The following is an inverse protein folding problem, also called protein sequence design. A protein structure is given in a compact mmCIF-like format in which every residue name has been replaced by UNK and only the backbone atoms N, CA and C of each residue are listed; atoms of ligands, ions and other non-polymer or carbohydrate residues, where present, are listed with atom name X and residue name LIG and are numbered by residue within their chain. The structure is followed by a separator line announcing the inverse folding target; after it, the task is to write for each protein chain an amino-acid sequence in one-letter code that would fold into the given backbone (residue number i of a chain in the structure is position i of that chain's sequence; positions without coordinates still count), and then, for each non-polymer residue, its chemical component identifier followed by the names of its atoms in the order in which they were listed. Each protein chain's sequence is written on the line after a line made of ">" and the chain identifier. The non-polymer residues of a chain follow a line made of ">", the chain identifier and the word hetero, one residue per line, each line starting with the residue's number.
data_IF_845150609896
#
_entry.id   IF_845150609896
#
_cell.length_a   1.000
_cell.length_b   1.000
_cell.length_c   1.000
_cell.angle_alpha   90.00
_cell.angle_beta   90.00
_cell.angle_gamma   90.00
#
_symmetry.space_group_name_H-M   'P 1'
#
loop_
_entity.id
_entity.type
_entity.pdbx_description
1 polymer ?
#
# COMPACT_ATOMS: atom_id res chain seq x y z
N UNK A 1 6.80 20.22 3.36
CA UNK A 1 5.70 19.64 3.33
C UNK A 1 5.38 18.71 4.71
N UNK A 2 4.02 19.41 5.04
CA UNK A 2 3.89 18.43 6.01
C UNK A 2 3.14 16.76 6.25
N UNK A 3 4.02 15.69 6.80
CA UNK A 3 3.75 15.07 6.72
C UNK A 3 2.29 14.42 7.73
N UNK A 4 1.38 14.53 7.37
CA UNK A 4 0.28 14.46 7.88
C UNK A 4 -0.02 12.83 9.38
N UNK A 5 0.23 12.05 8.44
CA UNK A 5 -0.28 10.68 8.91
C UNK A 5 1.35 10.07 8.86
N UNK A 6 1.91 8.88 9.50
CA UNK A 6 2.52 8.05 9.71
C UNK A 6 1.81 6.95 8.59
N UNK A 7 2.59 7.13 7.60
CA UNK A 7 2.15 5.53 7.22
C UNK A 7 3.69 4.10 6.73
N UNK A 8 3.34 3.40 7.49
CA UNK A 8 4.05 2.46 7.09
C UNK A 8 3.25 1.18 6.27
N UNK A 9 4.13 0.40 5.34
CA UNK A 9 3.43 0.03 4.09
C UNK A 9 4.21 -1.12 4.09
N UNK A 10 4.00 -2.54 3.73
CA UNK A 10 4.50 -3.95 3.48
C UNK A 10 3.60 -4.63 2.67
N UNK A 11 4.28 -5.37 2.15
CA UNK A 11 3.47 -6.44 1.12
C UNK A 11 4.34 -7.67 0.94
N UNK A 12 3.04 -8.95 1.11
CA UNK A 12 3.40 -9.79 0.96
C UNK A 12 2.20 -10.51 -0.69
N UNK A 13 2.48 -12.04 -0.80
CA UNK A 13 1.75 -12.98 -1.93
C UNK A 13 0.33 -12.54 -1.40
N UNK A 14 -0.09 -12.18 -0.82
CA UNK A 14 -1.76 -12.11 -0.83
C UNK A 14 -2.39 -11.08 0.01
N UNK A 15 -1.56 -9.96 0.75
CA UNK A 15 -2.15 -9.32 1.30
C UNK A 15 -1.20 -7.85 1.09
N UNK A 16 -1.68 -7.09 1.40
CA UNK A 16 -1.21 -5.69 1.88
C UNK A 16 -1.47 -5.08 3.14
N UNK A 17 -0.17 -4.91 3.79
CA UNK A 17 0.33 -4.71 5.16
C UNK A 17 -0.03 -3.04 5.77
N UNK A 18 -1.09 -2.00 6.07
CA UNK A 18 -0.74 -0.64 6.25
C UNK A 18 -0.83 -0.30 7.91
N UNK A 19 0.04 0.50 8.17
CA UNK A 19 -0.16 1.20 9.42
C UNK A 19 0.29 2.17 9.12
N UNK A 20 -1.15 2.92 9.25
CA UNK A 20 -1.75 4.29 9.23
C UNK A 20 -1.70 5.23 10.96
N UNK A 21 -0.98 5.88 11.60
CA UNK A 21 -0.73 6.55 12.94
C UNK A 21 -1.01 5.08 14.43
N UNK A 22 -0.14 4.23 13.73
CA UNK A 22 -0.36 3.16 14.71
C UNK A 22 -1.71 2.23 14.46
N UNK A 23 -2.17 2.23 13.82
CA UNK A 23 -3.25 1.47 13.48
C UNK A 23 -2.80 0.53 12.31
N UNK A 24 -3.22 -0.22 12.14
CA UNK A 24 -2.87 -1.57 11.27
C UNK A 24 -3.92 -1.75 10.37
N UNK A 25 -3.72 -2.06 9.26
CA UNK A 25 -4.69 -2.83 8.16
C UNK A 25 -3.99 -4.25 7.57
N UNK A 26 -5.03 -5.29 6.99
CA UNK A 26 -4.55 -6.19 6.47
C UNK A 26 -5.74 -6.51 4.95
N UNK A 27 -4.84 -5.66 3.73
CA UNK A 27 -6.28 -5.66 3.01
C UNK A 27 -5.25 -7.08 2.11
N UNK A 28 -6.08 -7.81 1.34
CA UNK A 28 -6.05 -8.68 0.24
C UNK A 28 -5.78 -8.16 -0.96
N UNK A 29 -4.85 -8.80 -1.90
CA UNK A 29 -5.55 -7.57 -2.99
C UNK A 29 -6.58 -7.96 -3.98
N UNK A 30 -7.26 -9.19 -3.80
CA UNK A 30 -8.22 -9.20 -4.07
C UNK A 30 -9.58 -7.86 -3.88
N UNK A 31 -9.31 -7.35 -2.76
CA UNK A 31 -10.07 -6.17 -1.89
C UNK A 31 -9.48 -4.91 -2.50
N UNK A 32 -8.34 -5.07 -2.73
CA UNK A 32 -7.29 -3.52 -2.49
C UNK A 32 -8.26 -2.89 -4.56
N UNK A 33 -7.80 -4.02 -5.32
CA UNK A 33 -8.55 -4.20 -6.78
C UNK A 33 -8.07 -5.33 -7.70
N UNK A 34 -8.86 -5.65 -8.94
CA UNK A 34 -8.35 -6.51 -9.38
C UNK A 34 -7.66 -6.54 -10.49
N UNK A 35 -6.93 -4.94 -10.59
CA UNK A 35 -5.52 -4.85 -11.13
C UNK A 35 -4.46 -5.16 -9.98
N UNK A 36 -4.23 -4.81 -8.39
CA UNK A 36 -3.32 -5.60 -7.83
C UNK A 36 -3.19 -6.79 -7.18
N UNK A 37 -5.25 -7.59 -7.64
CA UNK A 37 -4.52 -8.93 -7.11
C UNK A 37 -4.37 -10.01 -8.54
N UNK A 38 -3.74 -9.23 -10.01
CA UNK A 38 -3.13 -10.00 -10.89
C UNK A 38 -1.85 -9.46 -11.08
N UNK A 39 -0.80 -8.19 -10.15
CA UNK A 39 -0.13 -7.75 -10.14
C UNK A 39 1.15 -8.94 -9.65
N UNK A 40 2.28 -8.68 -10.51
CA UNK A 40 3.50 -9.57 -9.63
C UNK A 40 3.44 -8.91 -8.39
N UNK A 41 4.58 -9.83 -7.47
CA UNK A 41 5.30 -9.47 -6.14
C UNK A 41 6.24 -8.25 -6.31
N UNK A 42 7.17 -8.19 -7.71
CA UNK A 42 7.82 -6.95 -8.21
C UNK A 42 7.03 -5.68 -8.17
N UNK A 43 6.04 -5.63 -8.77
CA UNK A 43 5.11 -4.77 -9.20
C UNK A 43 4.32 -4.34 -8.05
N UNK A 44 3.72 -5.24 -6.96
CA UNK A 44 3.75 -4.99 -5.95
C UNK A 44 4.28 -4.30 -4.95
N UNK A 45 5.39 -4.59 -4.57
CA UNK A 45 6.77 -3.83 -4.09
C UNK A 45 6.94 -2.65 -4.96
N UNK A 46 6.70 -2.05 -5.52
CA UNK A 46 7.12 -0.56 -6.67
C UNK A 46 6.01 0.09 -6.44
N UNK A 47 5.81 0.27 -4.99
CA UNK A 47 4.75 1.84 -5.00
C UNK A 47 5.65 2.77 -4.55
N UNK A 48 4.70 4.07 -4.69
CA UNK A 48 5.08 5.47 -4.01
C UNK A 48 4.10 5.69 -2.88
N UNK A 49 4.13 6.09 -1.47
CA UNK A 49 3.89 6.55 -0.54
C UNK A 49 3.71 7.95 -0.84
N UNK A 50 2.41 8.67 -1.30
CA UNK A 50 2.30 10.29 -1.18
C UNK A 50 2.67 10.67 0.08
N UNK A 51 3.94 12.30 -0.18
CA UNK A 51 4.76 13.16 0.08
C UNK A 51 3.58 13.46 1.77
N UNK A 52 2.06 13.30 1.81
CA UNK A 52 1.40 14.18 2.30
C UNK A 52 1.13 12.75 3.40
N UNK A 53 0.98 11.50 2.91
CA UNK A 53 0.64 10.29 3.52
C UNK A 53 -0.62 9.70 3.49
N UNK A 54 -1.40 10.08 2.42
CA UNK A 54 -2.42 10.24 2.40
C UNK A 54 -3.25 9.08 1.36
N UNK A 55 -2.09 8.30 0.49
CA UNK A 55 -2.16 7.54 -0.42
C UNK A 55 -0.93 6.89 -1.18
N UNK A 56 -1.51 5.96 -1.67
CA UNK A 56 -0.32 4.71 -1.82
C UNK A 56 -0.44 4.81 -3.50
N UNK A 57 0.20 4.95 -4.85
CA UNK A 57 -0.05 4.22 -5.47
C UNK A 57 1.22 3.71 -6.29
N UNK A 58 0.67 2.88 -7.61
CA UNK A 58 1.11 1.86 -7.65
C UNK A 58 1.15 2.37 -9.71
N UNK A 59 2.87 2.56 -9.98
CA UNK A 59 3.05 3.05 -11.29
C UNK A 59 2.64 2.43 -12.48
N UNK A 60 2.95 1.25 -12.06
CA UNK A 60 2.69 -0.39 -13.05
C UNK A 60 1.58 -0.67 -12.99
#
# INVERSE_FOLDING_TARGET
>A
MNKFHDVLVATDSATLHLTVDGQTYHLRWEECSPRLANATAAQRAHFEVSPAGYGIHWPE
#
